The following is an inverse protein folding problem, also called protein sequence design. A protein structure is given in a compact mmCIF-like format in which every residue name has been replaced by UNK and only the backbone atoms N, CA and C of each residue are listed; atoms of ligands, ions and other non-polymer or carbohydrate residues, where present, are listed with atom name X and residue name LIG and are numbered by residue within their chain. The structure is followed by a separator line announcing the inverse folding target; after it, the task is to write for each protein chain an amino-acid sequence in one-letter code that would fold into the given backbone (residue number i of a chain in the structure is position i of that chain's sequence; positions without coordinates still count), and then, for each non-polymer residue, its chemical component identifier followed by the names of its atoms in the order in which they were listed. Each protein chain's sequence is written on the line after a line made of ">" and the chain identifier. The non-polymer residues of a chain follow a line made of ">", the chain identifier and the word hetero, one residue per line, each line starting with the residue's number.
data_IF_383383616888
#
_entry.id   IF_383383616888
#
_cell.length_a   1.000
_cell.length_b   1.000
_cell.length_c   1.000
_cell.angle_alpha   90.00
_cell.angle_beta   90.00
_cell.angle_gamma   90.00
#
_symmetry.space_group_name_H-M   'P 1'
#
loop_
_entity.id
_entity.type
_entity.pdbx_description
1 polymer ?
#
# COMPACT_ATOMS: atom_id res chain seq x y z
N UNK A 1 4.85 10.89 0.62
CA UNK A 1 4.66 10.03 -1.19
C UNK A 1 5.77 8.96 -0.84
N UNK A 2 5.87 7.93 -1.53
CA UNK A 2 6.44 7.04 -1.83
C UNK A 2 7.94 6.92 -2.71
N UNK A 3 7.65 7.12 -4.13
CA UNK A 3 8.59 6.87 -5.04
C UNK A 3 7.92 8.81 -5.98
N UNK A 4 8.88 10.27 -5.37
CA UNK A 4 8.02 11.51 -5.87
C UNK A 4 8.76 11.32 -7.20
N UNK A 5 10.21 10.88 -7.31
CA UNK A 5 10.94 11.27 -8.61
C UNK A 5 10.45 10.14 -9.68
N UNK A 6 9.70 9.09 -9.73
CA UNK A 6 9.34 7.66 -10.61
C UNK A 6 7.28 8.18 -10.94
N UNK A 7 7.63 8.85 -11.94
CA UNK A 7 6.06 9.45 -12.48
C UNK A 7 5.29 7.55 -13.19
N UNK A 8 5.82 6.81 -12.94
CA UNK A 8 5.28 5.34 -13.86
C UNK A 8 5.11 4.60 -12.82
N UNK A 9 5.60 4.78 -11.48
CA UNK A 9 5.91 3.77 -10.24
C UNK A 9 4.33 3.52 -10.47
N UNK A 10 4.82 1.83 -10.40
CA UNK A 10 3.48 0.68 -9.64
C UNK A 10 3.27 0.41 -8.74
N UNK A 11 2.22 0.19 -8.04
CA UNK A 11 1.61 -0.57 -6.75
C UNK A 11 3.09 -1.34 -6.01
N UNK A 12 3.28 -2.32 -7.31
CA UNK A 12 4.64 -3.51 -7.17
C UNK A 12 6.15 -2.75 -6.99
N UNK A 13 6.07 -1.23 -7.42
CA UNK A 13 7.54 -1.18 -7.06
C UNK A 13 7.17 -0.12 -5.76
N UNK A 14 6.31 0.34 -5.52
CA UNK A 14 6.04 1.07 -3.88
C UNK A 14 6.39 -0.22 -3.22
N UNK A 15 5.30 -1.22 -2.92
CA UNK A 15 5.62 -2.32 -2.41
C UNK A 15 6.67 -2.61 -1.87
N UNK A 16 8.23 -2.88 -2.66
CA UNK A 16 9.71 -2.81 -2.75
C UNK A 16 9.98 -1.61 -2.09
N UNK A 17 10.06 -0.45 -2.56
CA UNK A 17 10.54 0.30 -1.86
C UNK A 17 10.12 0.89 -0.44
N UNK A 18 8.46 0.36 -0.22
CA UNK A 18 8.28 0.44 1.66
C UNK A 18 9.27 -0.94 1.97
N UNK A 19 9.00 -2.43 1.20
CA UNK A 19 9.98 -3.23 1.87
C UNK A 19 11.35 -2.60 2.20
N UNK A 20 12.01 -2.22 0.96
CA UNK A 20 13.57 -1.81 1.47
C UNK A 20 13.81 -0.46 2.44
N UNK A 21 13.24 0.30 2.59
CA UNK A 21 12.88 1.39 2.98
C UNK A 21 12.28 1.77 4.38
N UNK A 22 11.81 0.65 5.50
CA UNK A 22 10.77 0.80 6.22
C UNK A 22 11.15 1.46 7.16
N UNK A 23 12.55 1.79 7.71
CA UNK A 23 13.01 2.83 8.85
C UNK A 23 13.00 4.43 8.61
N UNK A 24 12.82 4.66 7.25
CA UNK A 24 12.27 5.94 6.36
C UNK A 24 10.76 6.42 6.49
N UNK A 25 9.87 5.19 6.91
CA UNK A 25 8.93 5.64 7.26
C UNK A 25 7.56 6.30 8.68
N UNK A 26 7.00 7.30 8.59
CA UNK A 26 6.24 7.51 9.93
C UNK A 26 5.46 7.44 9.89
N UNK A 27 4.33 6.85 11.23
CA UNK A 27 2.99 6.76 10.38
C UNK A 27 2.24 7.73 11.90
N UNK A 28 1.55 8.26 11.93
CA UNK A 28 1.10 9.42 12.91
C UNK A 28 0.37 8.54 14.08
N UNK A 29 -0.38 7.15 13.85
CA UNK A 29 -0.85 6.26 14.78
C UNK A 29 0.16 5.69 15.30
N UNK A 30 -0.19 5.98 16.86
CA UNK A 30 1.08 5.28 17.55
C UNK A 30 1.25 3.20 17.66
N UNK A 31 2.51 2.89 17.32
CA UNK A 31 2.73 1.59 17.04
C UNK A 31 3.24 0.95 18.62
N UNK A 32 3.25 0.06 19.14
CA UNK A 32 3.81 -0.48 20.06
C UNK A 32 5.53 -0.93 19.88
N UNK A 33 5.93 -0.76 20.41
CA UNK A 33 8.03 -0.54 20.44
C UNK A 33 8.41 -1.79 19.45
N UNK A 34 7.70 -2.89 19.59
CA UNK A 34 8.43 -4.05 18.89
C UNK A 34 7.27 -4.98 17.51
N UNK A 35 6.60 -3.62 17.03
CA UNK A 35 6.14 -3.65 15.97
C UNK A 35 6.69 -2.22 14.94
N UNK A 36 6.13 -2.94 13.75
CA UNK A 36 6.76 -1.88 12.63
C UNK A 36 5.89 -0.91 12.48
N UNK A 37 5.68 0.24 12.24
CA UNK A 37 5.20 1.26 12.28
C UNK A 37 4.12 1.17 10.76
N UNK A 38 5.11 0.81 9.80
CA UNK A 38 4.57 0.56 8.29
C UNK A 38 3.55 -0.46 7.57
N UNK A 39 3.73 -1.19 8.87
CA UNK A 39 3.47 -2.80 8.46
C UNK A 39 2.02 -2.56 8.42
N UNK A 40 0.77 -1.69 8.63
CA UNK A 40 -0.37 -1.42 8.19
C UNK A 40 -0.61 -1.30 6.95
N UNK A 41 0.10 -0.10 6.50
CA UNK A 41 0.08 0.52 5.12
C UNK A 41 0.60 -0.19 4.09
N UNK A 42 1.52 -1.06 4.42
CA UNK A 42 2.02 -1.96 3.66
C UNK A 42 0.70 -3.27 3.08
N UNK A 43 0.43 -3.74 4.35
CA UNK A 43 -0.80 -4.52 4.16
C UNK A 43 -2.12 -4.68 3.65
N UNK A 44 -2.27 -3.08 3.73
CA UNK A 44 -3.37 -2.30 2.61
C UNK A 44 -2.97 -2.27 1.30
N UNK A 45 -1.46 -1.94 1.14
CA UNK A 45 -1.33 -2.05 -0.33
C UNK A 45 -1.18 -4.03 -0.68
N UNK A 46 -0.56 -4.64 -0.40
CA UNK A 46 -0.85 -5.71 -0.10
C UNK A 46 -2.06 -6.36 -0.84
N UNK A 47 -2.81 -6.06 0.32
CA UNK A 47 -4.04 -6.77 0.13
C UNK A 47 -4.68 -6.35 -1.61
N UNK A 48 -4.41 -4.56 -2.11
CA UNK A 48 -4.64 -4.39 -2.67
C UNK A 48 -4.18 -5.15 -4.34
N UNK A 49 -2.69 -5.58 -4.19
CA UNK A 49 -1.71 -6.07 -5.22
C UNK A 49 -2.36 -7.49 -5.76
N UNK A 50 -2.40 -8.37 -4.35
CA UNK A 50 -2.71 -9.96 -4.39
C UNK A 50 -4.11 -9.90 -4.79
N UNK A 51 -5.36 -9.26 -4.07
CA UNK A 51 -6.24 -9.60 -4.23
C UNK A 51 -7.13 -9.18 -5.76
N UNK A 52 -6.24 -8.01 -6.44
CA UNK A 52 -6.67 -7.82 -7.99
C UNK A 52 -6.50 -8.35 -9.34
N UNK A 53 -6.60 -9.80 -8.71
CA UNK A 53 -6.11 -10.90 -9.44
C UNK A 53 -6.11 -10.62 -11.02
N UNK A 54 -6.76 -9.74 -11.22
CA UNK A 54 -7.44 -9.59 -13.32
C UNK A 54 -5.87 -8.65 -13.40
N UNK A 55 -5.61 -8.10 -12.75
CA UNK A 55 -4.83 -7.20 -13.23
C UNK A 55 -3.42 -7.36 -12.97
N UNK A 56 -3.40 -7.89 -11.79
CA UNK A 56 -1.68 -8.53 -11.42
C UNK A 56 -1.49 -9.95 -11.97
N UNK A 57 -0.40 -9.98 -12.98
CA UNK A 57 -0.21 -11.62 -12.77
C UNK A 57 0.20 -12.17 -12.02
N UNK A 58 -0.54 -12.69 -11.13
CA UNK A 58 0.03 -13.50 -10.45
C UNK A 58 -0.35 -15.20 -10.78
N UNK A 59 0.42 -16.32 -10.26
CA UNK A 59 0.48 -17.92 -10.86
C UNK A 59 -0.93 -18.50 -10.45
N UNK A 60 -1.92 -17.90 -9.58
CA UNK A 60 -3.40 -18.35 -9.58
C UNK A 60 -4.26 -17.34 -10.50
N UNK A 61 -5.24 -18.38 -10.14
CA UNK A 61 -6.43 -17.96 -11.29
C UNK A 61 -6.83 -16.79 -11.58
N UNK A 62 -7.42 -15.82 -12.01
CA UNK A 62 -8.49 -15.14 -12.14
C UNK A 62 -9.48 -15.33 -11.54
N UNK A 63 -9.79 -14.56 -10.23
CA UNK A 63 -11.11 -14.94 -9.72
C UNK A 63 -12.36 -13.71 -10.55
N UNK A 64 -13.39 -14.08 -10.46
CA UNK A 64 -14.64 -12.56 -10.44
C UNK A 64 -14.76 -12.04 -9.53
N UNK A 65 -14.76 -10.65 -10.02
CA UNK A 65 -14.27 -9.43 -9.07
C UNK A 65 -16.10 -8.91 -8.76
N UNK A 66 -16.63 -9.32 -7.71
CA UNK A 66 -17.47 -9.54 -7.09
C UNK A 66 -18.03 -7.07 -7.05
N UNK A 67 -18.66 -6.81 -6.67
CA UNK A 67 -19.23 -5.30 -6.50
C UNK A 67 -18.29 -4.81 -5.13
N UNK A 68 -19.01 -6.18 -3.99
CA UNK A 68 -18.12 -5.98 -2.75
C UNK A 68 -16.84 -5.48 -2.73
N UNK A 69 -16.06 -6.64 -3.39
CA UNK A 69 -14.17 -6.59 -3.33
C UNK A 69 -13.71 -5.16 -3.96
N UNK A 70 -15.07 -5.26 -5.31
CA UNK A 70 -14.28 -3.62 -5.94
C UNK A 70 -14.24 -2.88 -4.97
N UNK A 71 -15.66 -1.98 -4.26
CA UNK A 71 -15.74 -0.99 -3.09
C UNK A 71 -14.94 -1.07 -2.57
N UNK A 72 -14.29 -2.42 -1.57
CA UNK A 72 -12.96 -2.61 -0.44
C UNK A 72 -12.20 -2.36 -1.01
N UNK A 73 -11.74 -2.72 -1.92
CA UNK A 73 -10.64 -2.64 -3.10
C UNK A 73 -10.20 -0.60 -3.44
N UNK A 74 -11.62 0.21 -3.96
CA UNK A 74 -11.34 1.72 -3.51
C UNK A 74 -11.16 2.53 -1.89
N UNK A 75 -12.28 1.27 -1.35
CA UNK A 75 -11.71 2.31 0.27
C UNK A 75 -10.46 2.12 0.26
N UNK A 76 -10.00 0.99 0.41
CA UNK A 76 -8.15 0.81 0.62
C UNK A 76 -7.40 1.87 -0.27
N UNK A 77 -7.67 2.21 -1.42
CA UNK A 77 -7.01 3.32 -1.95
C UNK A 77 -6.83 4.29 -1.77
N UNK A 78 -8.66 4.77 -1.26
CA UNK A 78 -8.75 6.27 -0.89
C UNK A 78 -7.95 6.34 0.46
N UNK A 79 -8.03 5.36 0.93
CA UNK A 79 -7.11 5.71 2.43
C UNK A 79 -6.10 5.54 2.58
N UNK A 80 -5.05 4.97 1.47
CA UNK A 80 -3.92 4.63 1.38
C UNK A 80 -3.43 6.37 0.70
N UNK A 81 -4.15 6.72 -0.26
CA UNK A 81 -4.10 8.28 -0.81
C UNK A 81 -4.40 8.95 0.51
N UNK A 82 -5.19 9.42 1.12
CA UNK A 82 -5.53 10.17 2.12
C UNK A 82 -4.38 10.47 3.08
N UNK A 83 -3.42 8.93 3.70
CA UNK A 83 -3.14 9.45 4.48
C UNK A 83 -1.12 9.79 4.13
N UNK A 84 -1.18 9.35 2.78
CA UNK A 84 0.11 9.94 1.75
C UNK A 84 0.18 11.19 1.59
N UNK A 85 -1.36 11.98 1.28
CA UNK A 85 -1.69 13.14 1.13
C UNK A 85 -1.59 14.36 2.53
N UNK A 86 -2.19 13.97 3.67
CA UNK A 86 -2.35 14.41 4.76
C UNK A 86 -1.15 14.31 5.75
N UNK A 87 0.22 13.38 5.42
CA UNK A 87 1.26 13.41 5.85
C UNK A 87 1.09 12.25 7.21
N UNK A 88 -0.17 11.93 7.45
CA UNK A 88 -0.81 10.89 8.52
C UNK A 88 0.78 9.54 8.01
N UNK A 89 1.15 9.26 6.75
CA UNK A 89 2.35 8.67 6.60
C UNK A 89 3.46 9.25 5.81
N UNK A 90 4.67 9.22 6.33
CA UNK A 90 5.35 10.53 5.42
C UNK A 90 6.45 9.11 5.50
N UNK A 91 7.64 9.43 4.08
CA UNK A 91 8.75 9.11 4.04
C UNK A 91 9.87 10.43 4.46
N UNK A 92 10.76 9.88 5.37
CA UNK A 92 11.64 11.00 5.56
C UNK A 92 12.99 10.49 4.81
N UNK A 93 13.65 11.62 4.60
CA UNK A 93 14.99 11.58 3.89
C UNK A 93 16.03 10.78 3.93
#
# INVERSE_FOLDING_TARGET
>A
MIQPRHGRATLGMMLGETGNARAKFTVAVPTPADKDPIAPVEAMMRTLWDGQTSRHGNQGGTVSESLDSARAGVHFAAALVQWFTSGAVARNP
#
